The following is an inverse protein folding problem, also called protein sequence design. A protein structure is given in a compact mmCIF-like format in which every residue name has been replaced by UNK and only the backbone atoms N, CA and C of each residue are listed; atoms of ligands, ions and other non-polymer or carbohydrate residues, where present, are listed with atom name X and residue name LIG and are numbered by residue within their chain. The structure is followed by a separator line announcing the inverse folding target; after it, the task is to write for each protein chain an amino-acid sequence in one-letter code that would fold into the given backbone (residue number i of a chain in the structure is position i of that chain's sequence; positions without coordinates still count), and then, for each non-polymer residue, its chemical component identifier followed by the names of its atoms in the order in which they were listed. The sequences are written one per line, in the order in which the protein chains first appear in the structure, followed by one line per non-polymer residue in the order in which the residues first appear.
data_IF_981129871275
#
_entry.id   IF_981129871275
#
_cell.length_a   1.000
_cell.length_b   1.000
_cell.length_c   1.000
_cell.angle_alpha   90.00
_cell.angle_beta   90.00
_cell.angle_gamma   90.00
#
_symmetry.space_group_name_H-M   'P 1'
#
loop_
_entity.id
_entity.type
_entity.pdbx_description
1 polymer ?
#
# COMPACT_ATOMS: atom_id res chain seq x y z
N UNK A 1 -76.27 29.21 -51.18
CA UNK A 1 -75.77 28.26 -51.30
C UNK A 1 -73.96 27.80 -50.78
N UNK A 2 -73.27 28.13 -49.90
CA UNK A 2 -72.56 26.82 -49.27
C UNK A 2 -71.62 26.28 -50.27
N UNK A 3 -69.90 26.56 -49.30
CA UNK A 3 -69.38 25.64 -49.44
C UNK A 3 -68.23 25.07 -50.58
N UNK A 4 -67.20 24.52 -50.04
CA UNK A 4 -65.98 25.06 -49.01
C UNK A 4 -64.68 25.09 -49.87
N UNK A 5 -63.54 25.75 -49.15
CA UNK A 5 -62.89 25.84 -49.39
C UNK A 5 -61.50 24.23 -49.20
N UNK A 6 -60.34 24.40 -49.76
CA UNK A 6 -60.03 23.32 -50.24
C UNK A 6 -58.26 23.95 -50.11
N UNK A 7 -57.47 24.43 -48.82
CA UNK A 7 -55.98 24.91 -49.12
C UNK A 7 -55.54 23.64 -49.00
N UNK A 8 -54.15 22.70 -49.90
CA UNK A 8 -53.41 21.94 -49.59
C UNK A 8 -52.50 22.61 -48.88
N UNK A 9 -52.39 21.70 -48.03
CA UNK A 9 -51.13 22.22 -46.92
C UNK A 9 -50.08 21.25 -47.84
N UNK A 10 -49.13 22.02 -48.12
CA UNK A 10 -47.73 21.03 -48.64
C UNK A 10 -46.73 21.22 -47.46
N UNK A 11 -47.17 19.79 -47.15
CA UNK A 11 -46.07 19.37 -45.78
C UNK A 11 -44.41 19.44 -46.71
N UNK A 12 -43.73 20.54 -46.44
CA UNK A 12 -42.15 20.21 -46.37
C UNK A 12 -41.38 19.40 -45.36
N UNK A 13 -41.13 18.50 -45.26
CA UNK A 13 -40.23 17.47 -44.57
C UNK A 13 -39.16 18.11 -44.38
N UNK A 14 -38.65 19.04 -43.85
CA UNK A 14 -37.16 19.41 -43.44
C UNK A 14 -36.62 18.38 -43.40
N UNK A 15 -35.95 17.06 -43.51
CA UNK A 15 -34.82 16.58 -43.20
C UNK A 15 -33.50 17.61 -42.09
N UNK A 16 -33.68 17.19 -41.25
CA UNK A 16 -32.34 17.76 -40.45
C UNK A 16 -31.58 16.61 -40.53
N UNK A 17 -30.40 17.09 -40.68
CA UNK A 17 -28.93 16.60 -40.23
C UNK A 17 -28.74 16.07 -39.32
N UNK A 18 -28.87 14.63 -39.01
CA UNK A 18 -28.87 14.39 -37.61
C UNK A 18 -27.12 14.23 -37.80
N UNK A 19 -26.66 15.64 -37.34
CA UNK A 19 -25.19 15.44 -36.86
C UNK A 19 -25.11 14.55 -35.45
N UNK A 20 -25.18 13.46 -35.86
CA UNK A 20 -24.42 12.12 -34.80
C UNK A 20 -23.03 13.10 -34.13
N UNK A 21 -22.97 13.15 -32.79
CA UNK A 21 -22.54 13.16 -32.08
C UNK A 21 -21.27 11.83 -32.23
N UNK A 22 -20.32 12.35 -32.83
CA UNK A 22 -19.20 10.85 -32.64
C UNK A 22 -18.29 11.40 -31.46
N UNK A 23 -19.06 10.92 -30.42
CA UNK A 23 -18.49 11.18 -28.94
C UNK A 23 -16.68 10.31 -29.35
N UNK A 24 -15.91 11.37 -28.97
CA UNK A 24 -14.50 10.94 -28.77
C UNK A 24 -14.29 9.61 -28.14
N UNK A 25 -13.87 8.85 -28.54
CA UNK A 25 -13.56 7.60 -27.64
C UNK A 25 -12.03 7.95 -26.86
N UNK A 26 -12.41 8.80 -25.46
CA UNK A 26 -10.81 8.69 -25.37
C UNK A 26 -10.25 7.64 -25.10
N UNK A 27 -8.77 7.61 -25.32
CA UNK A 27 -8.17 6.22 -25.44
C UNK A 27 -7.69 6.09 -24.12
N UNK A 28 -8.11 4.58 -23.32
CA UNK A 28 -8.09 4.29 -22.30
C UNK A 28 -5.93 4.87 -21.78
N UNK A 29 -5.85 6.01 -20.45
CA UNK A 29 -4.43 6.53 -20.06
C UNK A 29 -3.67 5.36 -20.17
N UNK A 30 -2.02 5.65 -20.46
CA UNK A 30 -1.19 4.48 -20.73
C UNK A 30 -0.31 5.04 -19.11
N UNK A 31 -0.67 4.05 -18.61
CA UNK A 31 0.77 3.94 -17.56
C UNK A 31 1.62 3.38 -17.59
N UNK A 32 2.68 4.01 -17.62
CA UNK A 32 4.24 2.96 -17.57
C UNK A 32 4.92 2.76 -15.71
N UNK A 33 5.44 1.12 -16.02
CA UNK A 33 5.56 0.96 -14.66
C UNK A 33 6.68 0.44 -14.70
N UNK A 34 7.65 1.20 -13.78
CA UNK A 34 9.13 0.43 -13.34
C UNK A 34 9.30 -0.64 -11.93
N UNK A 35 8.85 -1.69 -12.41
CA UNK A 35 9.48 -2.48 -10.81
C UNK A 35 10.57 -3.54 -11.01
N UNK A 36 10.57 -4.39 -10.39
CA UNK A 36 10.88 -5.70 -10.40
C UNK A 36 10.16 -6.97 -10.60
N UNK A 37 10.94 -7.94 -11.46
CA UNK A 37 9.83 -8.87 -12.44
C UNK A 37 9.09 -9.29 -11.14
N UNK A 38 9.90 -9.85 -9.86
CA UNK A 38 9.37 -10.73 -8.81
C UNK A 38 8.58 -9.90 -7.47
N UNK A 39 8.06 -8.82 -7.74
CA UNK A 39 7.02 -7.64 -6.62
C UNK A 39 6.10 -8.27 -6.96
N UNK A 40 5.56 -9.09 -6.11
CA UNK A 40 4.11 -9.74 -6.19
C UNK A 40 3.15 -8.38 -6.21
N UNK A 41 3.14 -7.81 -4.91
CA UNK A 41 2.52 -6.67 -4.63
C UNK A 41 2.63 -5.62 -5.94
N UNK A 42 3.57 -5.39 -6.54
CA UNK A 42 3.95 -4.49 -7.73
C UNK A 42 2.88 -4.89 -9.35
N UNK A 43 2.78 -5.98 -9.21
CA UNK A 43 1.86 -6.91 -9.97
C UNK A 43 0.35 -7.03 -9.64
N UNK A 44 -0.01 -6.57 -8.42
CA UNK A 44 -0.97 -7.05 -7.86
C UNK A 44 -1.57 -5.31 -8.31
N UNK A 45 -1.34 -4.15 -7.79
CA UNK A 45 -1.01 -2.92 -8.20
C UNK A 45 -1.24 -2.80 -9.84
N UNK A 46 -0.62 -3.32 -10.28
CA UNK A 46 -1.17 -3.09 -12.08
C UNK A 46 -2.63 -4.02 -11.88
N UNK A 47 -2.87 -4.87 -11.54
CA UNK A 47 -4.16 -6.14 -11.97
C UNK A 47 -5.09 -5.02 -11.41
N UNK A 48 -5.02 -4.22 -10.42
CA UNK A 48 -5.93 -3.19 -10.14
C UNK A 48 -6.05 -1.70 -10.52
N UNK A 49 -5.02 -1.51 -11.50
CA UNK A 49 -5.18 -0.31 -12.80
C UNK A 49 -5.60 -1.11 -13.57
N UNK A 50 -5.37 -2.09 -14.31
CA UNK A 50 -6.16 -2.46 -15.28
C UNK A 50 -7.42 -2.90 -15.09
N UNK A 51 -8.03 -2.83 -13.88
CA UNK A 51 -9.83 -3.11 -13.66
C UNK A 51 -10.01 -1.82 -13.21
N UNK A 52 -8.98 -0.75 -13.49
CA UNK A 52 -9.61 0.71 -13.13
C UNK A 52 -9.80 1.18 -14.55
N UNK A 53 -9.54 0.32 -15.41
CA UNK A 53 -9.59 1.17 -17.44
C UNK A 53 -8.05 1.70 -17.60
N UNK A 54 -7.20 1.65 -16.97
CA UNK A 54 -5.90 2.02 -17.39
C UNK A 54 -4.90 1.07 -18.34
N UNK A 55 -4.37 0.91 -19.38
CA UNK A 55 -4.00 0.62 -20.37
C UNK A 55 -1.85 0.62 -19.15
N UNK A 56 -1.52 -0.69 -19.40
CA UNK A 56 -0.05 -0.86 -18.47
C UNK A 56 0.71 -1.08 -19.79
N UNK A 57 1.98 -0.69 -19.14
CA UNK A 57 3.71 -0.95 -19.80
C UNK A 57 4.03 -1.25 -18.61
N UNK A 58 4.54 -2.27 -18.33
CA UNK A 58 5.53 -2.97 -17.29
C UNK A 58 6.75 -2.95 -17.72
N UNK A 59 7.65 -2.37 -17.08
CA UNK A 59 9.30 -2.73 -17.30
C UNK A 59 9.90 -3.34 -15.97
N UNK A 60 9.96 -4.14 -16.17
CA UNK A 60 10.92 -5.34 -15.24
C UNK A 60 12.24 -5.08 -14.72
N UNK A 61 12.53 -3.76 -14.71
CA UNK A 61 14.18 -3.76 -14.65
C UNK A 61 13.81 -1.84 -14.23
N UNK A 62 15.18 -1.50 -13.86
CA UNK A 62 15.47 -0.24 -13.81
C UNK A 62 14.37 0.91 -12.81
N UNK A 63 13.79 0.35 -11.86
CA UNK A 63 12.84 1.22 -11.03
C UNK A 63 13.59 2.56 -10.04
N UNK A 64 15.04 2.23 -9.84
CA UNK A 64 15.78 2.90 -8.96
C UNK A 64 15.85 4.48 -9.83
N UNK A 65 17.04 3.30 -10.64
CA UNK A 65 17.39 4.73 -11.99
C UNK A 65 15.94 5.64 -12.53
N UNK A 66 15.03 5.35 -12.46
CA UNK A 66 13.90 5.92 -13.25
C UNK A 66 13.19 6.78 -12.02
N UNK A 67 12.87 6.42 -10.55
CA UNK A 67 12.99 7.01 -9.76
C UNK A 67 13.74 8.73 -9.50
N UNK A 68 15.13 8.20 -9.80
CA UNK A 68 15.90 9.43 -9.41
C UNK A 68 15.94 10.38 -10.72
N UNK A 69 15.66 9.62 -12.29
CA UNK A 69 15.55 10.54 -13.23
C UNK A 69 14.16 11.15 -13.21
N UNK A 70 13.60 11.06 -12.89
CA UNK A 70 11.86 11.30 -12.51
C UNK A 70 11.92 11.98 -11.39
N UNK A 71 13.16 12.67 -10.72
CA UNK A 71 12.55 13.53 -9.38
C UNK A 71 11.78 13.25 -7.95
N UNK A 72 11.83 11.95 -7.84
CA UNK A 72 11.10 11.87 -6.55
C UNK A 72 12.07 11.48 -5.52
N UNK A 73 11.70 12.47 -4.66
CA UNK A 73 12.46 12.37 -3.32
C UNK A 73 12.84 10.98 -2.87
N UNK A 74 14.16 10.79 -2.53
CA UNK A 74 14.23 9.16 -1.83
C UNK A 74 13.82 8.80 -0.47
N UNK A 75 13.31 10.08 0.21
CA UNK A 75 12.00 9.94 1.19
C UNK A 75 10.46 9.46 1.05
N UNK A 76 10.77 9.48 -0.48
CA UNK A 76 9.24 9.17 -0.81
C UNK A 76 9.17 7.90 -1.33
N UNK A 77 10.16 7.18 -1.54
CA UNK A 77 10.73 5.81 -2.37
C UNK A 77 9.21 4.72 -2.06
N UNK A 78 9.18 4.05 -2.78
CA UNK A 78 8.53 2.70 -2.65
C UNK A 78 8.86 1.40 -3.57
N UNK A 79 7.95 0.32 -3.81
CA UNK A 79 8.31 -0.52 -4.41
C UNK A 79 8.70 -0.69 -6.00
N UNK A 80 7.95 0.45 -6.60
CA UNK A 80 7.79 1.07 -8.10
C UNK A 80 7.80 2.59 -8.11
N UNK A 81 7.69 2.76 -9.45
CA UNK A 81 7.91 3.90 -9.61
C UNK A 81 6.96 3.79 -11.41
N UNK A 82 6.28 5.10 -11.29
CA UNK A 82 5.40 5.04 -12.52
C UNK A 82 5.12 6.17 -13.02
N UNK A 83 4.72 6.38 -14.77
CA UNK A 83 4.43 7.77 -15.16
C UNK A 83 3.01 7.53 -15.95
N UNK A 84 2.07 8.71 -16.12
CA UNK A 84 0.91 8.80 -17.04
C UNK A 84 0.44 10.50 -16.56
N UNK A 85 0.18 10.41 -18.20
CA UNK A 85 -0.11 12.19 -18.33
C UNK A 85 0.57 12.75 -18.12
N UNK A 86 1.95 12.86 -17.64
CA UNK A 86 3.23 13.98 -17.17
C UNK A 86 3.15 13.91 -15.83
N UNK A 87 2.68 13.38 -15.54
CA UNK A 87 2.67 12.99 -13.73
C UNK A 87 3.38 11.69 -13.63
N UNK A 88 4.51 11.84 -11.79
CA UNK A 88 5.11 10.37 -11.77
C UNK A 88 4.19 10.14 -10.97
N UNK A 89 4.01 8.47 -10.32
CA UNK A 89 3.41 8.44 -10.04
C UNK A 89 4.07 6.68 -9.18
N UNK A 90 4.35 7.42 -7.32
CA UNK A 90 5.61 6.80 -6.61
C UNK A 90 4.66 5.85 -5.93
N UNK A 91 4.92 4.36 -5.65
CA UNK A 91 3.98 3.37 -5.05
C UNK A 91 2.53 3.19 -5.38
N UNK A 92 2.01 2.54 -3.80
CA UNK A 92 0.65 1.76 -4.34
C UNK A 92 -0.23 2.60 -4.38
N UNK A 93 -0.48 3.84 -5.21
CA UNK A 93 -1.43 4.92 -4.95
C UNK A 93 -2.63 4.47 -5.98
N UNK A 94 -3.62 4.90 -5.03
CA UNK A 94 -5.42 4.01 -5.73
C UNK A 94 -5.68 4.68 -6.93
N UNK A 95 -6.11 3.79 -7.91
CA UNK A 95 -6.43 4.10 -9.40
C UNK A 95 -7.45 5.19 -9.83
N UNK A 96 -8.62 5.36 -8.29
CA UNK A 96 -9.04 6.82 -8.14
C UNK A 96 -8.73 8.06 -8.52
N UNK A 97 -7.15 7.82 -7.12
CA UNK A 97 -6.84 9.61 -7.03
C UNK A 97 -5.74 9.73 -8.57
N UNK A 98 -5.33 8.54 -9.05
CA UNK A 98 -4.67 9.12 -10.35
C UNK A 98 -5.82 9.49 -11.30
N UNK A 99 -7.10 8.74 -11.07
CA UNK A 99 -7.49 9.42 -12.81
C UNK A 99 -8.45 10.99 -12.03
N UNK A 100 -8.48 11.25 -10.89
CA UNK A 100 -8.40 12.60 -10.37
C UNK A 100 -7.38 13.82 -10.37
N UNK A 101 -6.41 12.87 -10.40
CA UNK A 101 -5.37 14.33 -10.83
C UNK A 101 -5.29 13.84 -12.23
N UNK A 102 -5.57 12.57 -12.93
CA UNK A 102 -5.10 13.33 -14.45
C UNK A 102 -6.79 14.45 -14.81
N UNK A 103 -7.96 14.23 -14.45
CA UNK A 103 -8.70 15.45 -14.47
C UNK A 103 -8.51 16.52 -13.94
N UNK A 104 -7.83 16.76 -12.88
CA UNK A 104 -7.59 18.30 -12.28
C UNK A 104 -6.99 18.36 -12.72
N UNK A 105 -5.38 18.12 -13.30
CA UNK A 105 -4.31 18.26 -14.08
C UNK A 105 -3.73 19.33 -12.80
N UNK A 106 -3.30 19.24 -11.77
CA UNK A 106 -2.72 20.44 -10.48
C UNK A 106 -1.19 20.56 -11.86
N UNK A 107 -0.85 21.83 -11.19
CA UNK A 107 0.72 21.84 -10.92
C UNK A 107 1.61 20.83 -10.25
N UNK A 108 2.00 20.07 -10.42
CA UNK A 108 2.80 18.86 -9.66
C UNK A 108 3.67 18.06 -10.77
N UNK A 109 4.60 17.29 -9.44
CA UNK A 109 5.51 16.49 -10.26
C UNK A 109 4.36 14.95 -10.30
N UNK A 110 3.28 14.86 -9.42
CA UNK A 110 2.67 13.32 -9.47
C UNK A 110 1.98 13.40 -7.65
N UNK A 111 2.29 12.17 -7.88
CA UNK A 111 1.38 10.99 -6.34
C UNK A 111 2.27 10.44 -5.85
N UNK A 112 2.57 10.56 -4.57
CA UNK A 112 3.48 9.32 -3.65
C UNK A 112 2.53 8.66 -2.87
N UNK A 113 2.43 7.26 -2.90
CA UNK A 113 2.22 6.56 -1.45
C UNK A 113 3.74 5.60 -0.82
N UNK A 114 4.86 6.47 -0.33
CA UNK A 114 5.66 6.13 0.41
C UNK A 114 5.31 4.71 1.21
N UNK A 115 6.80 3.68 1.35
CA UNK A 115 6.99 2.57 1.44
C UNK A 115 6.24 1.83 1.01
N UNK A 116 5.00 0.90 1.82
CA UNK A 116 4.38 -0.10 1.46
C UNK A 116 3.11 -1.05 2.20
N UNK A 117 2.19 0.65 2.31
CA UNK A 117 1.24 0.31 3.45
C UNK A 117 0.35 -0.39 3.10
N UNK A 118 0.32 -1.60 4.41
CA UNK A 118 -0.95 -2.32 4.16
C UNK A 118 -2.12 -1.69 4.05
N UNK A 119 -3.25 -2.45 3.05
CA UNK A 119 -4.71 -1.89 2.90
C UNK A 119 -4.65 -0.90 1.82
N UNK A 120 -3.09 -0.35 0.95
CA UNK A 120 -3.13 0.29 -0.46
C UNK A 120 -3.45 -0.69 -1.47
N UNK A 121 -4.08 -0.40 -2.26
CA UNK A 121 -4.30 -1.42 -3.42
C UNK A 121 -2.57 -2.36 -3.93
N UNK A 122 -3.00 -3.66 -4.15
CA UNK A 122 -1.90 -4.31 -4.18
C UNK A 122 -1.38 -4.63 -2.96
N UNK A 123 -1.71 -4.20 -2.03
CA UNK A 123 -0.82 -4.45 -0.80
C UNK A 123 -2.30 -4.48 0.36
N UNK A 124 -3.49 -5.00 -0.43
CA UNK A 124 -4.86 -5.54 0.46
C UNK A 124 -5.35 -6.75 -0.15
N UNK A 125 -5.05 -7.66 -0.84
CA UNK A 125 -5.16 -9.00 -0.79
C UNK A 125 -4.68 -9.59 0.93
N UNK A 126 -5.54 -10.96 0.61
CA UNK A 126 -6.24 -11.86 1.99
C UNK A 126 -5.07 -12.50 2.35
N UNK A 127 -3.45 -12.23 2.03
CA UNK A 127 -1.98 -12.71 2.71
C UNK A 127 -2.43 -11.48 3.29
N UNK A 128 -2.64 -10.38 3.58
CA UNK A 128 -2.06 -9.37 4.72
C UNK A 128 -3.66 -9.17 6.01
N UNK A 129 -4.42 -10.24 6.07
CA UNK A 129 -5.12 -10.62 6.97
C UNK A 129 -6.15 -9.70 7.29
N UNK A 130 -6.71 -9.04 6.05
CA UNK A 130 -7.95 -8.09 6.33
C UNK A 130 -7.31 -7.00 7.21
N UNK A 131 -6.19 -6.93 7.42
CA UNK A 131 -5.60 -5.40 7.39
C UNK A 131 -5.64 -4.53 6.88
N UNK A 132 -5.64 -3.11 7.46
CA UNK A 132 -5.32 -1.48 6.79
C UNK A 132 -4.58 -0.84 7.74
N UNK A 133 -3.70 -0.35 7.23
CA UNK A 133 -2.65 0.68 7.90
C UNK A 133 -3.36 1.76 7.11
N UNK A 134 -3.30 2.72 8.19
CA UNK A 134 -3.98 4.07 7.89
C UNK A 134 -2.92 4.77 6.97
N UNK A 135 -2.77 5.70 5.59
CA UNK A 135 -1.89 5.97 5.01
C UNK A 135 -2.36 7.26 4.46
N UNK A 136 -1.69 8.43 3.81
CA UNK A 136 -1.71 9.45 2.89
C UNK A 136 -1.28 9.15 1.53
N UNK A 137 -1.65 9.75 0.41
CA UNK A 137 -1.55 9.75 -0.95
C UNK A 137 -1.18 11.07 -0.82
N UNK A 138 0.11 12.01 -1.09
CA UNK A 138 0.98 12.79 -1.38
C UNK A 138 0.68 13.26 -2.44
N UNK A 139 0.58 14.71 -2.49
CA UNK A 139 1.37 15.39 -3.86
C UNK A 139 2.09 15.91 -3.57
N UNK A 140 3.18 15.54 -4.83
CA UNK A 140 4.66 15.71 -4.69
C UNK A 140 4.57 17.20 -5.53
N UNK A 141 5.24 18.65 -5.25
CA UNK A 141 5.45 19.29 -6.06
C UNK A 141 6.99 19.05 -6.26
N UNK A 142 7.08 19.94 -7.59
CA UNK A 142 8.28 19.60 -8.87
C UNK A 142 9.50 20.11 -7.98
N UNK A 143 9.87 21.12 -6.64
CA UNK A 143 10.87 21.43 -5.23
C UNK A 143 11.00 19.87 -4.95
N UNK A 144 10.29 19.05 -4.57
CA UNK A 144 10.08 17.70 -3.32
C UNK A 144 9.46 17.92 -2.60
N UNK A 145 9.14 19.22 -2.41
CA UNK A 145 7.63 19.38 -1.44
C UNK A 145 6.62 18.47 -1.99
N UNK A 146 5.85 18.15 -0.03
CA UNK A 146 4.31 17.49 -0.44
C UNK A 146 3.60 17.76 0.27
N UNK A 147 2.59 17.70 0.06
CA UNK A 147 1.17 17.59 0.84
C UNK A 147 0.42 16.92 0.79
N UNK A 148 -0.78 16.64 1.73
CA UNK A 148 -1.52 15.74 1.75
C UNK A 148 -2.69 15.63 0.56
N UNK A 149 -2.28 14.86 -0.56
CA UNK A 149 -4.02 14.34 -1.48
C UNK A 149 -5.38 14.15 -1.02
N UNK A 150 -5.05 12.45 -0.59
CA UNK A 150 -5.62 12.39 -0.09
C UNK A 150 -5.39 10.93 1.08
N UNK A 151 -6.25 11.00 1.95
CA UNK A 151 -5.93 10.20 3.68
C UNK A 151 -7.09 8.83 3.60
N UNK A 152 -6.42 7.80 3.69
CA UNK A 152 -7.02 6.45 4.19
C UNK A 152 -6.99 6.14 5.27
N UNK A 153 -8.35 5.93 6.23
CA UNK A 153 -7.99 5.38 7.46
C UNK A 153 -7.58 3.87 7.30
N UNK A 154 -7.12 3.52 8.81
CA UNK A 154 -6.82 2.39 8.85
C UNK A 154 -7.93 1.39 9.48
N UNK A 155 -7.77 0.21 9.43
CA UNK A 155 -9.05 -0.80 10.24
C UNK A 155 -8.15 -1.91 10.48
N UNK A 156 -8.28 -1.77 12.14
CA UNK A 156 -7.81 -2.87 12.86
C UNK A 156 -9.13 -4.01 12.89
N UNK A 157 -9.10 -4.51 12.58
CA UNK A 157 -9.92 -6.00 12.74
C UNK A 157 -9.67 -6.93 13.71
N UNK A 158 -10.82 -6.85 14.48
CA UNK A 158 -10.70 -7.50 15.45
C UNK A 158 -10.33 -8.87 15.20
N UNK A 159 -9.31 -9.57 15.64
CA UNK A 159 -9.19 -11.30 14.98
C UNK A 159 -10.42 -12.00 15.74
N UNK A 160 -11.19 -13.00 14.75
CA UNK A 160 -11.97 -13.35 15.38
C UNK A 160 -11.72 -14.69 16.22
N UNK A 161 -12.70 -13.64 17.68
CA UNK A 161 -12.31 -15.10 18.91
C UNK A 161 -13.81 -16.08 18.49
N UNK A 162 -13.29 -17.22 18.31
CA UNK A 162 -14.06 -18.43 18.22
C UNK A 162 -14.69 -18.30 20.46
N UNK A 163 -15.80 -18.01 20.36
CA UNK A 163 -16.88 -18.17 21.53
C UNK A 163 -17.00 -19.37 22.14
N UNK A 164 -16.74 -19.67 23.37
CA UNK A 164 -17.16 -20.45 24.02
C UNK A 164 -17.08 -19.58 25.07
N UNK A 165 -17.78 -18.99 26.47
CA UNK A 165 -17.78 -18.67 27.34
C UNK A 165 -19.01 -17.89 27.53
N UNK A 166 -20.20 -17.89 28.46
CA UNK A 166 -21.57 -16.77 29.24
C UNK A 166 -20.82 -16.10 29.93
N UNK A 167 -21.27 -15.00 30.55
CA UNK A 167 -20.95 -13.33 30.95
C UNK A 167 -21.08 -13.55 32.61
N UNK A 168 -19.74 -13.19 33.34
CA UNK A 168 -19.73 -12.70 34.96
C UNK A 168 -19.62 -11.01 34.32
N UNK A 169 -20.10 -10.27 35.79
CA UNK A 169 -20.55 -9.18 36.17
C UNK A 169 -19.02 -8.10 36.16
N UNK A 170 -18.88 -6.69 35.54
CA UNK A 170 -18.20 -5.97 35.80
C UNK A 170 -17.61 -5.35 37.22
N UNK A 171 -16.64 -5.37 37.06
CA UNK A 171 -15.73 -3.55 37.51
C UNK A 171 -15.08 -2.96 37.08
N UNK A 172 -14.66 -1.64 36.85
CA UNK A 172 -13.59 -1.04 36.86
C UNK A 172 -12.15 -0.97 37.52
N UNK A 173 -11.17 -0.84 36.62
CA UNK A 173 -9.92 0.47 36.51
C UNK A 173 -9.41 0.68 35.33
N UNK A 174 -9.98 1.71 35.65
CA UNK A 174 -9.23 2.30 33.81
C UNK A 174 -7.74 3.33 34.17
N UNK A 175 -6.54 2.44 34.01
CA UNK A 175 -5.16 3.14 33.59
C UNK A 175 -4.39 3.22 32.45
N UNK A 176 -3.65 3.71 31.51
CA UNK A 176 -3.60 3.93 29.76
C UNK A 176 -3.03 2.64 29.58
N UNK A 177 -3.55 2.06 28.55
CA UNK A 177 -2.48 1.06 27.88
C UNK A 177 -1.78 1.34 27.37
N UNK A 178 -0.25 1.19 27.17
CA UNK A 178 0.68 1.52 26.91
C UNK A 178 0.86 0.41 25.25
N UNK A 179 1.10 0.71 24.16
CA UNK A 179 2.18 0.45 23.00
C UNK A 179 1.94 -1.40 22.66
N UNK A 180 0.74 -1.38 22.14
CA UNK A 180 -0.38 -2.83 21.26
C UNK A 180 1.23 -3.41 20.38
N UNK A 181 1.24 -4.35 20.61
CA UNK A 181 1.04 -5.88 20.18
C UNK A 181 1.95 -6.03 19.01
N UNK A 182 3.41 -6.14 18.33
CA UNK A 182 3.90 -6.35 17.84
C UNK A 182 5.12 -7.71 18.42
N UNK A 183 5.06 -7.48 19.46
CA UNK A 183 6.47 -7.93 20.31
C UNK A 183 6.31 -9.26 20.36
N UNK A 184 6.75 -10.14 20.20
CA UNK A 184 7.38 -11.52 19.81
C UNK A 184 8.01 -11.87 21.46
N UNK A 185 8.14 -13.09 22.15
CA UNK A 185 8.97 -13.78 23.61
C UNK A 185 9.67 -14.46 22.85
N UNK A 186 11.00 -14.38 23.59
CA UNK A 186 11.97 -15.88 22.94
C UNK A 186 12.91 -15.19 24.40
N UNK A 187 13.47 -16.59 24.29
CA UNK A 187 14.86 -16.76 25.42
C UNK A 187 16.17 -16.81 23.94
N UNK A 188 17.08 -16.31 24.09
CA UNK A 188 18.40 -16.03 23.65
C UNK A 188 19.47 -17.31 24.11
N UNK A 189 19.25 -18.19 23.18
CA UNK A 189 20.07 -19.55 23.35
C UNK A 189 21.53 -19.13 22.28
N UNK A 190 21.73 -18.59 21.67
CA UNK A 190 23.00 -17.72 21.27
C UNK A 190 22.89 -16.24 20.65
N UNK A 191 24.44 -15.39 21.20
CA UNK A 191 24.48 -14.19 20.09
C UNK A 191 26.20 -13.96 19.49
N UNK A 192 25.93 -13.64 18.43
CA UNK A 192 27.27 -13.74 17.69
C UNK A 192 27.47 -12.62 17.23
N UNK A 193 27.94 -11.36 18.04
CA UNK A 193 27.89 -10.15 17.71
C UNK A 193 28.79 -9.71 16.29
N UNK A 194 29.87 -10.35 16.32
CA UNK A 194 30.73 -10.29 15.06
C UNK A 194 29.70 -10.33 13.93
N UNK A 195 29.19 -11.38 13.76
CA UNK A 195 28.13 -11.50 12.65
C UNK A 195 26.75 -10.74 12.54
N UNK A 196 26.71 -10.39 13.74
CA UNK A 196 25.65 -9.54 13.92
C UNK A 196 24.08 -10.31 13.96
N UNK A 197 24.26 -11.22 14.40
CA UNK A 197 23.10 -12.64 14.38
C UNK A 197 22.80 -12.71 16.03
N UNK A 198 21.52 -13.30 16.33
CA UNK A 198 21.24 -13.56 17.50
C UNK A 198 20.28 -15.40 17.08
N UNK A 199 20.49 -16.25 18.09
CA UNK A 199 19.97 -17.38 18.09
C UNK A 199 18.78 -17.66 18.83
N UNK A 200 17.51 -17.48 18.61
CA UNK A 200 16.39 -17.16 19.81
C UNK A 200 15.57 -18.13 19.90
N UNK A 201 15.12 -19.14 20.64
CA UNK A 201 13.79 -19.92 20.95
C UNK A 201 12.80 -19.18 21.07
N UNK A 202 12.12 -18.76 20.20
CA UNK A 202 10.86 -17.84 20.20
C UNK A 202 9.39 -18.64 20.79
N UNK A 203 8.92 -17.78 20.62
CA UNK A 203 7.63 -18.36 20.94
C UNK A 203 6.53 -18.14 19.34
N UNK A 204 5.51 -18.09 19.34
CA UNK A 204 4.62 -17.99 18.20
C UNK A 204 5.10 -16.53 18.00
N UNK A 205 5.26 -16.42 16.34
CA UNK A 205 5.59 -15.28 15.68
C UNK A 205 4.21 -14.97 14.73
N UNK A 206 2.92 -14.58 15.11
CA UNK A 206 2.48 -14.51 14.13
C UNK A 206 2.14 -13.61 12.92
N UNK A 207 2.70 -12.50 13.22
CA UNK A 207 3.09 -11.92 11.90
C UNK A 207 3.76 -12.12 10.96
N UNK A 208 4.65 -13.42 11.20
CA UNK A 208 5.68 -14.01 9.97
C UNK A 208 5.41 -15.30 9.92
N UNK A 209 3.71 -15.62 10.66
CA UNK A 209 3.31 -17.27 10.61
C UNK A 209 4.22 -18.40 10.74
N UNK A 210 5.49 -17.94 11.96
CA UNK A 210 5.99 -18.34 12.45
C UNK A 210 5.57 -19.54 13.83
N UNK A 211 5.49 -20.78 14.03
CA UNK A 211 4.95 -21.50 15.01
C UNK A 211 6.39 -21.32 16.15
N UNK A 212 6.15 -21.77 17.42
CA UNK A 212 7.36 -21.60 18.12
C UNK A 212 8.69 -22.33 17.73
N UNK A 213 9.60 -22.18 17.53
CA UNK A 213 10.79 -22.42 17.09
C UNK A 213 12.02 -22.00 17.50
N UNK A 214 13.10 -22.88 17.00
CA UNK A 214 14.63 -22.28 18.01
C UNK A 214 15.14 -21.69 16.04
N UNK A 215 15.81 -20.35 15.85
CA UNK A 215 16.11 -19.77 14.41
C UNK A 215 17.07 -19.01 15.00
N UNK A 216 17.87 -18.40 13.64
CA UNK A 216 19.02 -17.47 13.61
C UNK A 216 18.19 -16.00 12.93
N UNK A 217 18.32 -15.12 13.35
CA UNK A 217 17.72 -13.82 13.39
C UNK A 217 18.94 -13.10 12.87
N UNK A 218 19.13 -12.14 12.05
CA UNK A 218 19.92 -11.36 11.86
C UNK A 218 19.70 -9.80 12.62
N UNK A 219 20.24 -9.17 13.37
CA UNK A 219 19.42 -7.76 13.55
C UNK A 219 20.12 -6.70 13.23
N UNK A 220 19.31 -5.63 12.78
CA UNK A 220 19.26 -4.58 12.06
C UNK A 220 20.28 -3.19 12.60
N UNK A 221 20.52 -3.54 14.45
CA UNK A 221 22.00 -2.90 14.37
C UNK A 221 22.59 -3.33 15.46
N UNK A 222 23.20 -3.89 15.87
CA UNK A 222 24.66 -4.83 16.75
C UNK A 222 24.38 -3.95 17.83
N UNK A 223 24.22 -2.71 17.81
CA UNK A 223 24.17 -1.91 19.83
C UNK A 223 22.97 -2.66 20.43
N UNK A 224 21.45 -3.31 19.43
CA UNK A 224 20.29 -4.10 20.19
C UNK A 224 20.98 -5.35 20.72
N UNK A 225 22.33 -5.91 20.59
CA UNK A 225 23.04 -6.99 21.20
C UNK A 225 23.31 -6.64 22.81
N UNK A 226 23.73 -5.08 22.71
CA UNK A 226 24.73 -4.98 24.01
C UNK A 226 23.80 -5.16 25.54
N UNK A 227 24.64 -5.81 26.44
CA UNK A 227 23.86 -5.92 27.58
C UNK A 227 22.60 -7.01 27.30
N UNK A 228 23.09 -8.08 26.50
CA UNK A 228 22.43 -9.09 26.41
C UNK A 228 23.01 -10.79 26.78
N UNK A 229 22.52 -11.65 27.20
CA UNK A 229 23.46 -12.91 27.53
C UNK A 229 22.34 -14.02 26.86
N UNK A 230 23.09 -14.75 26.85
CA UNK A 230 22.60 -16.96 26.63
C UNK A 230 21.50 -16.70 27.51
N UNK A 231 20.37 -17.34 27.64
CA UNK A 231 19.94 -17.76 28.78
C UNK A 231 18.34 -16.75 29.23
N UNK A 232 18.80 -15.67 28.40
CA UNK A 232 18.16 -14.48 28.97
C UNK A 232 16.74 -14.55 28.17
N UNK A 233 15.50 -14.63 28.72
CA UNK A 233 13.90 -13.81 28.57
C UNK A 233 14.23 -12.10 27.75
N UNK A 234 13.93 -12.45 26.80
CA UNK A 234 13.62 -11.09 26.02
C UNK A 234 12.10 -11.11 24.93
N UNK A 235 12.18 -9.84 24.50
CA UNK A 235 10.62 -9.35 23.80
C UNK A 235 11.74 -8.63 23.01
N UNK A 236 11.17 -9.13 21.85
CA UNK A 236 11.58 -8.80 20.54
C UNK A 236 10.75 -8.29 19.25
N UNK A 237 11.28 -7.65 18.11
CA UNK A 237 10.37 -7.38 17.05
C UNK A 237 11.22 -7.86 16.25
N UNK A 238 10.52 -8.67 15.33
CA UNK A 238 11.18 -9.22 13.89
C UNK A 238 10.73 -8.76 12.61
N UNK A 239 11.32 -8.34 11.23
CA UNK A 239 10.41 -8.55 10.33
C UNK A 239 11.35 -9.15 9.12
N UNK A 240 10.21 -10.14 8.03
CA UNK A 240 11.30 -10.84 7.55
C UNK A 240 11.30 -9.55 6.22
N UNK A 241 12.71 -9.65 5.64
CA UNK A 241 13.44 -8.29 4.52
C UNK A 241 14.51 -9.19 3.21
N UNK A 242 14.18 -9.38 2.57
CA UNK A 242 15.16 -9.83 1.14
C UNK A 242 15.25 -11.47 1.70
N UNK A 243 14.33 -12.24 1.82
CA UNK A 243 14.42 -13.75 2.61
C UNK A 243 15.13 -13.84 4.07
N UNK A 244 15.90 -12.91 4.42
CA UNK A 244 16.26 -12.99 6.19
C UNK A 244 15.19 -12.38 7.08
N UNK A 245 15.42 -13.15 8.09
CA UNK A 245 14.27 -12.53 9.56
C UNK A 245 15.43 -11.64 10.20
N UNK A 246 14.91 -10.64 10.35
CA UNK A 246 15.40 -8.87 10.90
C UNK A 246 15.47 -8.60 12.11
N UNK A 247 15.19 -8.88 13.67
CA UNK A 247 15.26 -7.93 14.83
C UNK A 247 15.77 -6.52 14.34
N UNK A 248 14.38 -5.77 14.84
CA UNK A 248 14.53 -4.07 14.59
C UNK A 248 14.54 -3.56 16.25
N UNK A 249 14.00 -4.54 16.95
CA UNK A 249 14.21 -4.10 18.50
C UNK A 249 13.85 -4.88 18.78
N UNK A 250 14.90 -5.11 20.20
CA UNK A 250 15.13 -6.04 21.28
C UNK A 250 15.42 -5.40 22.71
N UNK A 251 14.35 -5.79 23.77
CA UNK A 251 14.50 -5.76 24.93
C UNK A 251 14.39 -6.99 26.24
N UNK A 252 14.91 -6.40 27.08
CA UNK A 252 14.82 -7.97 28.36
C UNK A 252 13.34 -8.19 28.23
N UNK A 253 12.69 -9.48 28.53
CA UNK A 253 11.37 -9.90 28.96
C UNK A 253 11.35 -9.41 30.38
N UNK A 254 10.21 -9.43 31.08
CA UNK A 254 9.76 -9.64 32.24
C UNK A 254 10.41 -11.05 32.96
#
# INVERSE_FOLDING_TARGET
MKRRDCIRWGAACLTAPATGWLGAQTAAPLIRVWKDPNCGCCNDWIRHLHAHGFRVQAFDSGNAAMRQRLGIPPALASCHTAQVGGYVIEGHVPAADIQRLLRERPAALGLAVPRMPVGSPGMDGPEYGNRRDPYDVLLVQRDGATRIYASYPGSTAPAPHGGHGAPGPASADAAPSAAGDDWATGEIRRIDDAAGKITLRHGPIPHLDMPPMTMVFQVRDRALLQGLQPGQTVRFRALHIGGAYIVTDIKAGP
#
